data_IF_290383495238
#
_entry.id   IF_290383495238
#
_cell.length_a   1.000
_cell.length_b   1.000
_cell.length_c   1.000
_cell.angle_alpha   90.00
_cell.angle_beta   90.00
_cell.angle_gamma   90.00
#
_symmetry.space_group_name_H-M   'P 1'
#
loop_
_entity.id
_entity.type
_entity.pdbx_description
1 polymer ?
#
# COMPACT_ATOMS: atom_id res chain seq x y z
N UNK A 1 10.23 74.36 -99.10
CA UNK A 1 10.15 75.37 -98.16
C UNK A 1 10.52 74.68 -97.15
N UNK A 2 10.88 75.57 -95.56
CA UNK A 2 11.55 75.00 -94.66
C UNK A 2 10.30 74.37 -93.47
N UNK A 3 10.15 73.66 -92.37
CA UNK A 3 11.04 73.78 -91.21
C UNK A 3 11.73 72.32 -90.47
N UNK A 4 12.37 72.85 -89.61
CA UNK A 4 13.05 71.69 -88.85
C UNK A 4 12.61 71.88 -86.96
N UNK A 5 12.04 70.80 -86.97
CA UNK A 5 13.09 70.39 -85.43
C UNK A 5 11.96 69.47 -84.03
N UNK A 6 13.04 69.07 -83.76
CA UNK A 6 12.98 68.70 -82.01
C UNK A 6 12.20 67.49 -81.72
N UNK A 7 12.84 66.20 -81.43
CA UNK A 7 12.49 65.09 -80.72
C UNK A 7 12.20 65.41 -79.22
N UNK A 8 11.43 64.61 -78.46
CA UNK A 8 11.23 64.66 -77.04
C UNK A 8 11.38 62.73 -77.04
N UNK A 9 12.26 62.42 -75.79
CA UNK A 9 12.14 61.22 -75.23
C UNK A 9 10.56 60.86 -74.31
N UNK A 10 10.46 59.79 -74.50
CA UNK A 10 8.82 59.19 -73.79
C UNK A 10 9.80 58.28 -72.95
N UNK A 11 9.19 58.70 -71.75
CA UNK A 11 10.09 57.17 -70.35
C UNK A 11 9.03 56.25 -70.36
N UNK A 12 9.33 55.10 -70.22
CA UNK A 12 8.60 54.01 -69.94
C UNK A 12 8.37 54.31 -68.04
N UNK A 13 7.35 54.48 -67.79
CA UNK A 13 6.80 54.13 -66.78
C UNK A 13 5.71 52.61 -66.05
N UNK A 14 6.51 51.63 -65.90
CA UNK A 14 6.29 50.70 -65.67
C UNK A 14 5.87 50.84 -63.71
N UNK A 15 4.24 50.32 -63.20
CA UNK A 15 4.24 50.51 -62.11
C UNK A 15 4.65 49.41 -61.71
N UNK A 16 5.58 49.47 -60.65
CA UNK A 16 5.83 48.06 -59.75
C UNK A 16 5.04 48.20 -58.40
N UNK A 17 3.62 47.21 -58.41
CA UNK A 17 3.31 47.37 -57.80
C UNK A 17 4.26 46.71 -55.89
N UNK A 18 4.16 47.20 -55.43
CA UNK A 18 4.82 46.64 -54.05
C UNK A 18 4.03 45.95 -53.47
N UNK A 19 4.08 44.19 -53.45
CA UNK A 19 3.57 43.72 -52.76
C UNK A 19 4.23 43.19 -51.26
N UNK A 20 3.44 43.95 -50.62
CA UNK A 20 4.02 43.91 -48.65
C UNK A 20 3.77 42.30 -48.62
N UNK A 21 4.75 41.53 -48.49
CA UNK A 21 4.31 40.63 -47.94
C UNK A 21 3.91 40.52 -46.17
N UNK A 22 2.96 39.92 -45.77
CA UNK A 22 2.73 39.99 -44.64
C UNK A 22 3.59 39.58 -43.90
N UNK A 23 4.32 39.13 -42.84
CA UNK A 23 4.51 38.44 -42.19
C UNK A 23 3.78 37.94 -40.54
N UNK A 24 3.28 36.90 -41.53
CA UNK A 24 2.67 35.94 -40.31
C UNK A 24 3.19 35.53 -38.88
N UNK A 25 2.72 36.52 -38.16
CA UNK A 25 2.98 36.93 -36.18
C UNK A 25 3.18 35.01 -35.87
N UNK A 26 4.38 34.48 -35.27
CA UNK A 26 4.63 33.48 -34.68
C UNK A 26 3.90 33.53 -33.37
N UNK A 27 2.54 32.91 -33.58
CA UNK A 27 1.89 32.85 -32.45
C UNK A 27 1.78 31.38 -31.76
N UNK A 28 2.75 31.49 -30.53
CA UNK A 28 2.75 30.33 -29.82
C UNK A 28 2.08 30.50 -28.28
N UNK A 29 1.57 29.16 -28.49
CA UNK A 29 0.83 28.42 -26.78
C UNK A 29 1.22 27.24 -26.23
N UNK A 30 1.95 28.19 -24.64
CA UNK A 30 2.12 27.12 -23.39
C UNK A 30 1.24 26.30 -23.09
N UNK A 31 1.49 25.26 -23.32
CA UNK A 31 0.81 24.01 -22.55
C UNK A 31 2.09 23.41 -21.82
N UNK A 32 1.16 23.30 -20.13
CA UNK A 32 1.96 22.17 -19.72
C UNK A 32 1.62 21.27 -19.18
N UNK A 33 2.14 20.05 -18.94
CA UNK A 33 2.10 18.79 -18.47
C UNK A 33 2.16 18.88 -17.13
N UNK A 34 2.20 17.92 -15.80
CA UNK A 34 1.74 17.84 -14.72
C UNK A 34 1.75 16.32 -14.09
N UNK A 35 2.64 15.87 -13.87
CA UNK A 35 2.78 14.78 -13.04
C UNK A 35 3.32 14.07 -12.07
N UNK A 36 2.49 13.64 -10.92
CA UNK A 36 3.13 13.32 -9.45
C UNK A 36 3.58 11.60 -9.50
N UNK A 37 4.48 11.31 -9.05
CA UNK A 37 5.47 10.00 -8.89
C UNK A 37 5.20 9.65 -7.61
N UNK A 38 5.03 8.40 -6.33
CA UNK A 38 4.61 8.58 -5.32
C UNK A 38 6.68 7.65 -5.71
N UNK A 39 6.90 7.89 -4.42
CA UNK A 39 8.58 7.45 -4.21
C UNK A 39 8.58 5.84 -4.11
N UNK A 40 7.72 5.26 -4.03
CA UNK A 40 7.72 3.57 -3.93
C UNK A 40 6.17 3.19 -3.92
N UNK A 41 6.15 1.87 -4.29
CA UNK A 41 4.56 0.74 -3.98
C UNK A 41 5.02 -0.55 -3.88
N UNK A 42 4.40 -0.81 -3.50
CA UNK A 42 3.87 -2.29 -3.24
C UNK A 42 2.76 -3.24 -3.23
N UNK A 43 1.95 -3.89 -4.21
CA UNK A 43 1.16 -4.53 -3.53
C UNK A 43 1.23 -5.31 -2.46
N UNK A 44 0.18 -5.37 -1.77
CA UNK A 44 0.01 -6.63 -0.44
C UNK A 44 -1.21 -7.09 -0.56
N UNK A 45 -1.05 -8.31 -0.84
CA UNK A 45 -2.35 -9.60 -0.24
C UNK A 45 -2.33 -10.39 0.65
N UNK A 46 -3.14 -10.79 0.92
CA UNK A 46 -3.47 -11.96 2.00
C UNK A 46 -4.90 -12.56 1.80
N UNK A 47 -5.19 -13.53 2.54
CA UNK A 47 -6.48 -14.47 1.97
C UNK A 47 -7.89 -13.47 2.97
N UNK A 48 -8.53 -13.16 1.81
CA UNK A 48 -9.80 -12.69 2.43
C UNK A 48 -10.44 -13.11 4.11
N UNK A 49 -9.69 -14.38 4.27
CA UNK A 49 -10.78 -14.93 5.59
C UNK A 49 -9.79 -16.22 5.96
N UNK A 50 -9.64 -16.23 7.59
CA UNK A 50 -8.99 -17.38 8.43
C UNK A 50 -10.17 -18.25 8.80
N UNK A 51 -10.37 -19.58 8.68
CA UNK A 51 -11.64 -20.26 9.62
C UNK A 51 -10.82 -21.00 10.25
N UNK A 52 -10.72 -20.92 11.51
CA UNK A 52 -10.31 -21.79 12.56
C UNK A 52 -10.90 -23.37 12.73
N UNK A 53 -10.50 -24.82 12.65
CA UNK A 53 -11.34 -25.60 12.89
C UNK A 53 -11.84 -26.28 12.35
N UNK A 54 -12.13 -25.23 10.52
CA UNK A 54 -12.63 -25.98 9.79
C UNK A 54 -14.46 -25.06 9.92
N UNK A 55 -14.22 -24.34 10.83
CA UNK A 55 -15.62 -23.92 11.55
C UNK A 55 -16.66 -24.28 12.39
N UNK A 56 -15.66 -25.45 12.85
CA UNK A 56 -16.32 -26.32 14.01
C UNK A 56 -15.93 -25.36 15.15
N UNK A 57 -16.76 -25.38 16.47
CA UNK A 57 -16.65 -24.73 17.75
C UNK A 57 -15.60 -25.41 18.19
N UNK A 58 -14.96 -24.35 18.94
CA UNK A 58 -14.38 -24.62 20.24
C UNK A 58 -14.73 -24.79 21.92
N UNK A 59 -14.44 -25.66 22.18
CA UNK A 59 -14.57 -25.65 23.87
C UNK A 59 -13.43 -24.55 24.72
N UNK A 60 -13.76 -23.98 25.71
CA UNK A 60 -12.83 -23.42 26.31
C UNK A 60 -11.74 -24.04 27.04
N UNK A 61 -11.56 -25.13 26.87
CA UNK A 61 -10.49 -26.14 27.23
C UNK A 61 -9.79 -26.56 26.31
N UNK A 62 -9.90 -26.33 24.71
CA UNK A 62 -9.25 -26.73 23.37
C UNK A 62 -8.21 -25.07 23.50
N UNK A 63 -9.35 -23.99 23.52
CA UNK A 63 -8.47 -23.03 24.02
C UNK A 63 -7.85 -22.55 24.60
N UNK A 64 -7.61 -23.35 26.05
CA UNK A 64 -6.23 -23.32 26.82
C UNK A 64 -5.94 -23.98 26.79
N UNK A 65 -5.65 -25.10 26.59
CA UNK A 65 -4.77 -26.37 25.66
C UNK A 65 -3.95 -25.97 24.31
N UNK A 66 -4.19 -24.89 24.31
CA UNK A 66 -3.60 -24.62 22.64
C UNK A 66 -3.82 -25.56 21.48
N UNK A 67 -4.53 -26.38 21.56
CA UNK A 67 -4.59 -27.53 20.67
C UNK A 67 -4.44 -27.30 19.15
N UNK A 68 -3.88 -27.80 18.30
CA UNK A 68 -3.68 -27.86 16.88
C UNK A 68 -4.56 -26.84 16.03
N UNK A 69 -5.79 -27.33 16.36
CA UNK A 69 -6.31 -26.63 15.73
C UNK A 69 -6.94 -25.04 15.86
N UNK A 70 -6.59 -24.75 17.36
CA UNK A 70 -6.63 -23.06 17.53
C UNK A 70 -5.37 -22.42 16.33
N UNK A 71 -4.47 -22.76 16.16
CA UNK A 71 -3.41 -22.21 14.73
C UNK A 71 -3.52 -22.45 13.28
N UNK A 72 -3.53 -21.04 12.76
CA UNK A 72 -4.47 -21.40 11.19
C UNK A 72 -2.87 -20.55 10.64
N UNK A 73 -2.28 -21.02 10.05
CA UNK A 73 -1.34 -20.60 8.78
C UNK A 73 -1.95 -20.00 7.47
N UNK A 74 -0.89 -18.74 7.13
CA UNK A 74 -1.51 -18.22 6.05
C UNK A 74 -0.35 -17.63 5.54
N UNK A 75 -0.38 -17.21 3.83
CA UNK A 75 1.17 -16.24 3.80
C UNK A 75 0.78 -14.88 3.29
N UNK A 76 0.94 -13.95 3.84
CA UNK A 76 1.08 -12.57 3.42
C UNK A 76 2.43 -12.42 1.73
N UNK A 77 1.61 -11.50 0.91
CA UNK A 77 2.73 -12.05 -0.38
C UNK A 77 2.76 -10.30 -0.52
N UNK A 78 3.78 -9.90 -0.41
CA UNK A 78 4.28 -8.34 -1.41
C UNK A 78 4.46 -8.89 -2.93
N UNK A 79 3.89 -7.76 -3.93
CA UNK A 79 4.51 -8.26 -5.24
C UNK A 79 4.34 -6.90 -5.93
N UNK A 80 5.05 -6.88 -6.81
CA UNK A 80 5.41 -5.38 -7.91
C UNK A 80 5.94 -4.50 -7.11
N UNK A 81 6.54 -4.46 -6.14
CA UNK A 81 7.64 -3.83 -5.39
C UNK A 81 8.41 -3.34 -6.63
N UNK A 82 7.98 -1.52 -6.57
CA UNK A 82 9.40 -0.57 -6.86
C UNK A 82 9.36 1.03 -6.04
N UNK A 83 10.16 1.16 -6.60
CA UNK A 83 11.03 2.43 -5.79
C UNK A 83 12.35 2.11 -5.43
N UNK A 84 13.11 3.69 -4.81
CA UNK A 84 14.47 2.86 -4.34
C UNK A 84 14.46 4.48 -3.05
N UNK A 85 15.18 4.47 -2.64
CA UNK A 85 15.69 5.39 -1.48
C UNK A 85 14.62 5.40 0.18
N UNK A 86 13.52 4.38 0.03
CA UNK A 86 12.89 4.29 1.34
C UNK A 86 12.72 3.20 2.01
N UNK A 87 12.61 3.35 3.39
CA UNK A 87 13.02 2.06 4.75
C UNK A 87 11.58 1.70 4.73
N UNK A 88 11.25 0.29 3.84
CA UNK A 88 9.80 -0.23 3.82
C UNK A 88 9.51 -0.94 5.25
N UNK A 89 8.49 -0.99 5.92
CA UNK A 89 7.68 -2.21 6.90
C UNK A 89 6.22 -2.46 6.32
N UNK A 90 5.97 -3.69 7.34
CA UNK A 90 4.54 -3.35 7.08
C UNK A 90 3.47 -3.34 8.44
N UNK A 91 2.97 -2.45 8.18
CA UNK A 91 2.17 -1.68 9.95
C UNK A 91 0.73 -3.05 9.38
N UNK A 92 0.18 -3.31 10.70
CA UNK A 92 -0.76 -3.97 10.80
C UNK A 92 -2.03 -3.72 12.30
N UNK A 93 -2.64 -3.05 11.32
CA UNK A 93 -4.10 -2.66 12.74
C UNK A 93 -5.18 -3.00 12.87
N UNK A 94 -5.75 -2.77 13.77
CA UNK A 94 -6.97 -3.77 14.12
C UNK A 94 -7.47 -3.22 15.27
N UNK A 95 -8.86 -3.45 15.72
CA UNK A 95 -9.38 -3.81 17.17
C UNK A 95 -8.49 -4.54 17.79
N UNK A 96 -8.36 -4.13 19.38
CA UNK A 96 -7.56 -4.85 20.30
C UNK A 96 -7.62 -4.61 21.39
N UNK A 97 -8.06 -5.50 22.23
CA UNK A 97 -7.36 -5.53 24.02
C UNK A 97 -6.88 -6.02 24.48
N UNK A 98 -6.21 -5.36 25.58
CA UNK A 98 -4.76 -6.04 26.45
C UNK A 98 -5.74 -6.11 27.77
N UNK A 99 -6.81 -6.32 28.02
CA UNK A 99 -7.69 -5.99 29.10
C UNK A 99 -8.03 -7.66 29.71
N UNK A 100 -7.66 -8.50 29.15
CA UNK A 100 -8.05 -9.68 29.84
C UNK A 100 -5.95 -10.64 29.68
N UNK A 101 -5.05 -9.49 29.52
CA UNK A 101 -3.66 -10.29 29.75
C UNK A 101 -3.20 -9.86 28.20
N UNK A 102 -2.58 -10.58 27.44
CA UNK A 102 -1.84 -10.24 26.20
C UNK A 102 -2.05 -9.75 25.65
N UNK A 103 -1.91 -8.71 24.85
CA UNK A 103 -2.77 -8.12 23.47
C UNK A 103 -3.46 -9.09 22.54
N UNK A 104 -4.30 -8.72 22.03
CA UNK A 104 -4.94 -9.75 21.26
C UNK A 104 -5.93 -8.85 20.58
N UNK A 105 -5.83 -9.31 18.86
CA UNK A 105 -6.38 -9.00 18.18
C UNK A 105 -8.37 -9.34 18.30
N UNK A 106 -9.19 -8.04 18.44
CA UNK A 106 -10.60 -8.93 18.44
C UNK A 106 -11.39 -7.41 17.85
N UNK A 107 -12.48 -7.65 17.21
CA UNK A 107 -13.17 -6.70 16.94
C UNK A 107 -14.24 -6.31 18.11
N UNK A 108 -15.06 -5.44 18.68
CA UNK A 108 -15.61 -5.39 19.83
C UNK A 108 -16.85 -6.05 19.59
N UNK A 109 -17.25 -6.75 20.97
CA UNK A 109 -18.61 -7.79 20.70
C UNK A 109 -19.49 -7.08 21.19
N UNK A 110 -20.59 -7.68 20.78
CA UNK A 110 -21.62 -7.33 21.43
C UNK A 110 -21.96 -7.97 23.18
N UNK A 111 -23.27 -8.36 23.68
CA UNK A 111 -23.38 -8.64 25.12
C UNK A 111 -23.01 -10.44 25.24
N UNK A 112 -22.84 -11.40 23.79
CA UNK A 112 -23.02 -12.45 23.75
C UNK A 112 -22.00 -13.00 23.25
N UNK A 113 -21.00 -11.83 22.48
CA UNK A 113 -19.45 -11.91 22.04
C UNK A 113 -19.10 -12.86 22.67
N UNK A 114 -17.70 -13.67 22.72
CA UNK A 114 -16.63 -14.21 23.48
C UNK A 114 -16.48 -13.08 23.99
N UNK A 115 -15.61 -13.34 25.47
CA UNK A 115 -15.04 -12.86 26.41
C UNK A 115 -13.93 -13.56 26.77
N UNK A 116 -12.10 -12.69 27.13
CA UNK A 116 -11.06 -13.18 27.64
C UNK A 116 -10.29 -14.19 26.36
N UNK A 117 -10.68 -13.84 25.09
CA UNK A 117 -10.56 -14.29 24.04
C UNK A 117 -9.70 -13.50 22.95
N UNK A 118 -9.11 -13.69 22.30
CA UNK A 118 -8.59 -13.30 20.71
C UNK A 118 -7.90 -13.82 19.91
N UNK A 119 -7.08 -13.19 18.62
CA UNK A 119 -6.36 -13.78 17.95
C UNK A 119 -4.82 -13.36 18.33
N UNK A 120 -4.11 -14.09 18.46
CA UNK A 120 -2.24 -13.77 18.57
C UNK A 120 -2.38 -13.61 17.17
N UNK A 121 -1.54 -12.98 16.36
CA UNK A 121 -1.43 -12.74 15.29
C UNK A 121 0.22 -12.49 15.34
N UNK A 122 1.01 -13.40 14.78
CA UNK A 122 2.41 -13.38 14.72
C UNK A 122 3.18 -13.74 13.23
N UNK A 123 4.59 -13.62 13.08
CA UNK A 123 5.18 -13.70 11.81
C UNK A 123 6.45 -14.79 12.21
N UNK A 124 7.17 -15.84 12.15
CA UNK A 124 8.69 -16.36 12.11
C UNK A 124 9.60 -15.01 10.75
N UNK A 125 9.02 -14.06 10.54
CA UNK A 125 9.36 -13.69 9.38
C UNK A 125 9.84 -14.20 8.03
N UNK A 126 11.04 -13.66 7.42
CA UNK A 126 11.81 -14.21 6.27
C UNK A 126 13.57 -13.64 6.00
N UNK A 127 13.85 -13.81 4.88
CA UNK A 127 15.12 -13.29 4.85
C UNK A 127 14.74 -12.25 4.88
N UNK A 128 13.81 -11.47 4.37
CA UNK A 128 13.83 -9.66 4.71
C UNK A 128 13.11 -9.18 5.32
N UNK A 129 12.18 -9.78 5.75
CA UNK A 129 11.47 -9.30 7.06
C UNK A 129 11.33 -9.90 8.69
N UNK A 130 11.61 -9.13 9.51
CA UNK A 130 12.13 -9.89 10.76
C UNK A 130 10.88 -10.31 11.47
N UNK A 131 11.21 -11.75 12.48
CA UNK A 131 10.28 -11.77 13.29
C UNK A 131 9.43 -11.14 13.92
N UNK A 132 8.18 -11.39 14.57
CA UNK A 132 6.99 -10.75 15.55
C UNK A 132 6.53 -11.90 15.82
N UNK A 133 6.40 -12.17 16.86
CA UNK A 133 5.84 -12.81 18.39
C UNK A 133 3.83 -12.50 18.46
N UNK A 134 3.87 -11.11 18.39
CA UNK A 134 2.39 -10.61 18.81
C UNK A 134 2.45 -9.33 18.12
N UNK A 135 1.92 -9.21 16.59
CA UNK A 135 1.30 -7.97 16.42
C UNK A 135 0.50 -6.89 16.67
N UNK A 136 -0.58 -7.78 17.63
CA UNK A 136 -1.69 -6.48 18.44
C UNK A 136 -0.44 -5.77 19.68
N UNK A 137 -0.04 -6.17 19.75
CA UNK A 137 1.35 -5.42 20.73
C UNK A 137 2.36 -4.51 19.98
N UNK A 138 2.90 -5.45 19.27
CA UNK A 138 4.01 -4.38 18.61
C UNK A 138 3.66 -3.59 17.24
N UNK A 139 2.65 -3.62 16.86
CA UNK A 139 1.89 -3.38 15.34
C UNK A 139 2.96 -2.93 14.15
N UNK A 140 3.79 -3.69 14.14
CA UNK A 140 4.94 -3.62 12.88
C UNK A 140 5.48 -4.39 12.26
N UNK A 141 5.51 -5.06 11.14
CA UNK A 141 6.71 -6.12 10.69
C UNK A 141 7.87 -5.24 10.23
N UNK A 142 8.91 -4.96 10.72
CA UNK A 142 9.60 -4.29 10.29
C UNK A 142 10.48 -5.21 9.12
N UNK A 143 11.63 -4.27 8.06
CA UNK A 143 12.49 -4.85 7.26
C UNK A 143 13.76 -5.20 8.02
N UNK A 144 14.28 -6.55 7.67
CA UNK A 144 15.95 -6.58 8.03
C UNK A 144 17.22 -5.94 7.57
N UNK A 145 17.77 -6.79 7.21
CA UNK A 145 18.81 -5.85 6.38
C UNK A 145 18.63 -5.52 5.27
N UNK A 146 18.52 -4.31 5.58
CA UNK A 146 18.06 -3.09 4.69
C UNK A 146 18.70 -1.78 4.12
N UNK A 147 18.87 -1.80 3.24
CA UNK A 147 19.93 -0.76 2.49
C UNK A 147 18.85 0.56 1.82
N UNK A 148 18.98 1.71 2.32
CA UNK A 148 17.90 2.91 2.09
C UNK A 148 18.55 2.66 0.48
N UNK A 149 19.25 2.28 -0.14
CA UNK A 149 20.05 2.31 -1.43
C UNK A 149 19.67 0.86 -2.21
N UNK A 150 18.78 0.30 -1.59
CA UNK A 150 18.35 -1.03 -2.12
C UNK A 150 17.31 -0.66 -2.92
N UNK A 151 16.90 -1.27 -3.67
CA UNK A 151 15.63 -1.11 -4.73
C UNK A 151 14.83 -1.74 -4.58
N UNK A 152 13.42 -1.62 -4.09
CA UNK A 152 12.16 -2.55 -3.75
C UNK A 152 11.90 -3.50 -4.52
N UNK A 153 12.49 -3.81 -5.83
CA UNK A 153 11.94 -4.74 -6.73
C UNK A 153 12.40 -6.19 -5.65
N UNK A 154 13.46 -5.98 -5.19
CA UNK A 154 14.10 -7.11 -4.24
C UNK A 154 13.31 -7.70 -3.18
N UNK A 155 12.44 -6.90 -2.89
CA UNK A 155 11.43 -7.28 -1.34
C UNK A 155 9.89 -7.86 -1.86
N UNK A 156 10.12 -8.13 -3.51
CA UNK A 156 8.68 -9.48 -3.68
C UNK A 156 8.93 -10.65 -3.03
N UNK A 157 8.13 -10.83 -1.84
CA UNK A 157 8.62 -12.15 -1.13
C UNK A 157 7.38 -12.92 -0.43
N UNK A 158 7.21 -13.66 0.11
CA UNK A 158 5.75 -14.03 0.36
C UNK A 158 6.50 -14.61 2.37
N UNK A 159 5.16 -13.75 2.89
CA UNK A 159 5.87 -14.00 4.50
C UNK A 159 5.00 -15.08 5.22
N UNK A 160 5.18 -15.83 6.33
CA UNK A 160 4.73 -16.87 6.63
C UNK A 160 4.44 -16.17 7.69
N UNK A 161 2.70 -16.26 7.97
CA UNK A 161 1.63 -15.33 8.84
C UNK A 161 1.07 -17.12 10.01
N UNK A 162 1.16 -16.75 11.23
CA UNK A 162 0.31 -17.46 11.58
C UNK A 162 -0.78 -16.95 12.63
N UNK A 163 -2.58 -17.04 12.88
CA UNK A 163 -2.97 -16.71 13.32
C UNK A 163 -3.59 -17.49 14.35
N UNK A 164 -3.22 -17.09 15.97
CA UNK A 164 -3.56 -17.62 17.20
C UNK A 164 -4.53 -17.72 17.84
N UNK A 165 -6.28 -18.82 17.65
CA UNK A 165 -7.30 -18.55 18.56
C UNK A 165 -6.35 -18.72 20.33
N UNK A 166 -6.43 -17.89 21.38
CA UNK A 166 -6.01 -18.06 22.75
C UNK A 166 -6.48 -16.88 23.41
N UNK A 167 -6.45 -17.45 24.70
CA UNK A 167 -7.42 -16.43 26.04
C UNK A 167 -5.81 -15.52 25.81
N UNK A 168 -6.20 -14.15 26.54
CA UNK A 168 -4.89 -13.35 26.73
C UNK A 168 -4.45 -13.82 28.31
N UNK A 169 -5.45 -14.25 29.37
CA UNK A 169 -5.77 -14.71 30.41
C UNK A 169 -6.58 -15.95 30.78
N UNK A 170 -6.09 -16.97 30.38
CA UNK A 170 -6.71 -18.28 30.88
C UNK A 170 -7.63 -18.20 32.24
N UNK A 171 -7.39 -17.58 32.68
CA UNK A 171 -8.07 -17.59 34.71
C UNK A 171 -8.81 -16.20 34.53
N UNK A 172 -9.14 -15.73 33.52
CA UNK A 172 -9.62 -14.44 33.82
C UNK A 172 -11.49 -14.76 33.81
N UNK A 173 -11.56 -14.31 35.09
CA UNK A 173 -12.60 -14.84 36.07
C UNK A 173 -14.31 -14.78 35.21
N UNK A 174 -14.15 -13.32 34.07
CA UNK A 174 -15.09 -13.65 33.55
C UNK A 174 -15.18 -13.95 31.74
N UNK A 175 -14.57 -14.84 31.57
CA UNK A 175 -14.45 -15.28 30.75
C UNK A 175 -15.38 -16.37 30.32
N UNK A 176 -16.40 -16.05 28.74
CA UNK A 176 -17.72 -16.35 28.22
C UNK A 176 -17.08 -16.81 26.59
N UNK A 177 -17.85 -18.13 26.70
CA UNK A 177 -17.97 -18.53 25.18
C UNK A 177 -18.79 -17.45 24.65
N UNK A 178 -18.76 -17.58 23.10
CA UNK A 178 -19.25 -16.84 22.02
C UNK A 178 -18.79 -16.70 20.53
N UNK A 179 -19.69 -15.95 19.61
CA UNK A 179 -19.22 -15.34 19.05
C UNK A 179 -17.73 -14.57 18.57
N UNK A 180 -16.60 -14.99 18.15
CA UNK A 180 -15.24 -13.85 18.02
C UNK A 180 -15.59 -13.98 16.83
N UNK A 181 -14.70 -12.77 16.23
CA UNK A 181 -13.90 -11.84 15.18
C UNK A 181 -13.12 -11.18 15.22
N UNK A 182 -12.03 -10.86 14.42
CA UNK A 182 -10.94 -10.14 14.47
C UNK A 182 -10.88 -9.69 12.91
N UNK A 183 -10.71 -8.57 12.83
CA UNK A 183 -10.49 -7.95 11.45
C UNK A 183 -9.23 -6.63 11.39
N UNK A 184 -8.34 -7.29 10.78
CA UNK A 184 -6.97 -6.52 10.39
C UNK A 184 -6.39 -5.98 9.31
N UNK A 185 -5.58 -4.98 8.92
CA UNK A 185 -5.34 -4.35 7.86
C UNK A 185 -3.99 -4.59 7.71
N UNK A 186 -2.95 -4.83 6.78
CA UNK A 186 -1.96 -5.37 6.60
C UNK A 186 -1.29 -3.51 5.25
N UNK A 187 -1.12 -3.02 5.82
CA UNK A 187 -0.49 -1.65 5.17
C UNK A 187 0.86 -1.64 4.99
N UNK A 188 1.31 -1.50 3.24
CA UNK A 188 2.88 -1.68 3.43
C UNK A 188 2.65 -0.02 3.45
N UNK A 189 4.29 0.23 4.21
CA UNK A 189 4.54 2.07 4.41
C UNK A 189 5.92 1.68 4.35
N UNK A 190 6.23 3.05 4.15
CA UNK A 190 7.94 3.62 3.98
C UNK A 190 8.44 5.09 4.88
N UNK A 191 9.15 4.98 5.18
CA UNK A 191 10.22 6.66 5.53
C UNK A 191 10.83 6.66 4.48
#
# INVERSE_FOLDING_TARGET
MNVYRAGLIVAIMGAVGLSTSALAGTASATFNFTAVFVGGSCEITAPNTVVFNQGSPFSSRDIEERVAATNESFELTLSNCAGWGLTPSITVSGAKTSDYGEALFRNVGGPIGAKGYGILLATEGNNTFAFNQNLAANGSILIGNWSADDQLSVIDTTLPMTATLTCGDCNYALRQGGDLRATVTFDFVYD
#
